data_IF_539101088597
#
_entry.id   IF_539101088597
#
_cell.length_a   1.000
_cell.length_b   1.000
_cell.length_c   1.000
_cell.angle_alpha   90.00
_cell.angle_beta   90.00
_cell.angle_gamma   90.00
#
_symmetry.space_group_name_H-M   'P 1'
#
loop_
_entity.id
_entity.type
_entity.pdbx_description
1 polymer ?
#
# COMPACT_ATOMS: atom_id res chain seq x y z
N UNK A 1 14.32 8.03 -2.88
CA UNK A 1 12.58 7.38 -2.55
C UNK A 1 11.89 7.64 -4.38
N UNK A 2 10.82 6.54 -4.29
CA UNK A 2 9.76 6.29 -5.00
C UNK A 2 8.33 6.90 -4.75
N UNK A 3 7.70 7.84 -4.82
CA UNK A 3 6.00 7.61 -4.27
C UNK A 3 5.20 7.05 -5.54
N UNK A 4 4.08 6.55 -4.74
CA UNK A 4 2.97 5.73 -5.82
C UNK A 4 1.51 6.14 -5.29
N UNK A 5 0.63 6.58 -6.17
CA UNK A 5 -0.72 7.21 -5.54
C UNK A 5 -1.24 5.28 -5.56
N UNK A 6 -1.76 5.17 -4.14
CA UNK A 6 -2.28 4.03 -4.10
C UNK A 6 -3.41 3.57 -3.79
N UNK A 7 -4.23 2.40 -3.46
CA UNK A 7 -5.49 2.21 -2.91
C UNK A 7 -7.16 2.89 -3.78
N UNK A 8 -7.83 3.30 -2.52
CA UNK A 8 -8.45 4.11 -3.04
C UNK A 8 -8.75 4.76 -3.90
N UNK A 9 -7.64 6.15 -3.61
CA UNK A 9 -7.41 7.23 -4.48
C UNK A 9 -7.48 6.74 -5.88
N UNK A 10 -6.41 5.48 -6.39
CA UNK A 10 -6.52 5.38 -7.57
C UNK A 10 -7.81 3.90 -8.01
N UNK A 11 -8.09 3.69 -7.12
CA UNK A 11 -9.70 3.15 -7.73
C UNK A 11 -11.23 4.05 -8.22
N UNK A 12 -10.96 5.17 -7.46
CA UNK A 12 -12.13 6.02 -7.14
C UNK A 12 -10.95 7.08 -8.40
N UNK A 13 -10.74 7.53 -8.78
CA UNK A 13 -10.59 8.27 -10.22
C UNK A 13 -10.78 7.43 -11.33
N UNK A 14 -10.61 6.28 -11.42
CA UNK A 14 -10.67 4.98 -12.25
C UNK A 14 -12.02 5.01 -12.72
N UNK A 15 -12.86 5.35 -11.32
CA UNK A 15 -14.44 5.10 -11.23
C UNK A 15 -14.85 6.45 -11.60
N UNK A 16 -14.24 8.11 -11.89
CA UNK A 16 -14.84 8.74 -12.26
C UNK A 16 -15.29 9.63 -10.65
N UNK A 17 -15.24 8.77 -9.54
CA UNK A 17 -15.76 9.17 -8.18
C UNK A 17 -14.60 10.47 -7.53
N UNK A 18 -15.37 11.68 -7.42
CA UNK A 18 -14.46 12.37 -6.54
C UNK A 18 -13.66 11.53 -5.08
N UNK A 19 -11.97 11.97 -5.27
CA UNK A 19 -11.02 11.89 -4.39
C UNK A 19 -10.70 12.41 -3.28
N UNK A 20 -11.29 11.73 -2.31
CA UNK A 20 -11.55 12.61 -0.91
C UNK A 20 -10.00 12.52 0.07
N UNK A 21 -9.15 11.19 0.03
CA UNK A 21 -8.58 10.84 0.64
C UNK A 21 -7.03 9.87 -0.04
N UNK A 22 -5.87 11.10 -0.02
CA UNK A 22 -4.44 9.96 -0.95
C UNK A 22 -3.61 9.30 -0.14
N UNK A 23 -3.93 8.10 -0.52
CA UNK A 23 -2.75 7.20 0.23
C UNK A 23 -1.60 7.21 -1.18
N UNK A 24 -0.08 7.41 -0.17
CA UNK A 24 1.08 6.84 -1.11
C UNK A 24 2.07 6.12 -0.30
N UNK A 25 2.40 4.93 -1.42
CA UNK A 25 3.30 4.15 -1.11
C UNK A 25 4.69 4.85 -1.07
N UNK A 26 5.54 4.47 -0.46
CA UNK A 26 6.94 5.20 -1.04
C UNK A 26 8.11 3.71 -0.34
N UNK A 27 8.59 3.65 -2.20
CA UNK A 27 9.62 2.39 -2.00
C UNK A 27 10.99 3.06 -1.93
N UNK A 28 12.14 2.26 -2.04
CA UNK A 28 13.44 2.39 -1.87
C UNK A 28 13.61 3.88 -0.90
N UNK A 29 12.82 3.45 0.37
CA UNK A 29 13.56 4.43 1.47
C UNK A 29 13.52 4.15 2.99
N UNK A 30 13.93 4.20 4.12
CA UNK A 30 14.40 3.72 5.47
C UNK A 30 13.73 4.63 6.01
N UNK A 31 12.80 4.33 7.28
CA UNK A 31 12.09 5.18 8.14
C UNK A 31 13.15 6.33 8.17
N UNK A 32 14.47 6.08 8.68
CA UNK A 32 15.30 7.28 9.24
C UNK A 32 14.97 7.97 7.57
N UNK A 33 15.20 7.77 6.66
CA UNK A 33 15.17 8.89 5.79
C UNK A 33 13.95 9.91 5.13
N UNK A 34 12.73 9.19 5.93
CA UNK A 34 11.45 9.48 5.99
C UNK A 34 11.65 10.76 7.01
N UNK A 35 12.05 10.40 7.99
CA UNK A 35 12.32 11.26 9.17
C UNK A 35 13.55 12.54 9.40
N UNK A 36 14.25 12.01 8.56
CA UNK A 36 15.16 12.91 7.71
C UNK A 36 14.74 14.37 7.19
N UNK A 37 13.27 13.54 6.09
CA UNK A 37 12.69 14.78 5.43
C UNK A 37 11.51 15.06 6.53
N UNK A 38 11.45 15.23 7.12
CA UNK A 38 10.37 16.11 8.25
C UNK A 38 8.73 15.52 8.29
N UNK A 39 9.13 14.04 7.72
CA UNK A 39 7.80 13.26 8.10
C UNK A 39 7.58 13.32 9.01
N UNK A 40 6.23 12.73 9.41
CA UNK A 40 5.75 12.74 10.88
C UNK A 40 5.18 11.02 11.02
N UNK A 41 5.83 9.99 11.45
CA UNK A 41 5.27 8.98 12.15
C UNK A 41 4.11 8.87 12.57
N UNK A 42 3.35 8.03 11.89
CA UNK A 42 2.22 7.45 12.57
C UNK A 42 1.87 6.37 13.40
N UNK A 43 1.62 6.12 14.51
CA UNK A 43 1.59 4.64 14.85
C UNK A 43 3.00 3.91 14.92
N UNK A 44 3.02 2.94 16.22
CA UNK A 44 4.65 2.61 16.24
C UNK A 44 4.63 0.96 15.79
N UNK A 45 3.74 0.48 15.25
CA UNK A 45 3.50 -1.00 14.70
C UNK A 45 3.66 -0.77 13.39
N UNK A 46 3.32 -0.02 12.41
CA UNK A 46 3.36 0.88 11.26
C UNK A 46 4.29 1.64 10.36
N UNK A 47 4.98 1.52 9.28
CA UNK A 47 5.56 2.06 9.01
C UNK A 47 4.75 3.56 7.97
N UNK A 48 3.86 3.98 8.51
CA UNK A 48 3.05 5.14 8.43
C UNK A 48 3.40 6.62 8.45
N UNK A 49 3.47 7.57 7.69
CA UNK A 49 3.99 9.16 7.78
C UNK A 49 3.14 9.62 7.51
N UNK A 50 2.88 10.85 8.05
CA UNK A 50 2.00 12.26 7.52
C UNK A 50 3.26 12.73 6.38
N UNK A 51 2.70 13.14 5.58
CA UNK A 51 4.01 14.23 4.96
C UNK A 51 4.05 15.67 5.06
N UNK A 52 4.90 16.12 5.17
CA UNK A 52 5.15 17.47 6.15
C UNK A 52 4.54 18.72 5.92
N UNK A 53 3.91 19.06 4.24
CA UNK A 53 3.13 20.01 3.92
C UNK A 53 1.07 19.60 3.95
N UNK A 54 1.01 18.46 2.98
CA UNK A 54 0.04 18.11 2.42
C UNK A 54 -0.72 17.43 4.17
N UNK A 55 0.04 16.82 4.71
CA UNK A 55 -0.54 15.99 5.62
C UNK A 55 -1.15 14.37 5.08
N UNK A 56 -0.70 14.08 3.80
CA UNK A 56 -1.42 13.18 3.09
C UNK A 56 -0.38 11.97 3.59
N UNK A 57 -1.50 10.66 3.60
CA UNK A 57 -0.55 9.45 4.27
C UNK A 57 0.39 8.79 3.69
N UNK A 58 1.72 8.49 3.57
CA UNK A 58 2.63 7.90 2.93
C UNK A 58 3.15 6.68 4.28
N UNK A 59 2.94 5.19 3.40
CA UNK A 59 3.46 4.20 3.80
C UNK A 59 4.72 3.69 3.22
N UNK A 60 5.69 3.62 3.94
CA UNK A 60 6.62 2.58 3.28
C UNK A 60 6.28 1.12 2.97
N UNK A 61 6.69 0.33 1.93
CA UNK A 61 6.61 -0.75 0.81
C UNK A 61 6.72 -1.61 1.96
N UNK A 62 6.30 -2.85 2.49
CA UNK A 62 6.27 -3.57 3.30
C UNK A 62 5.88 -4.43 2.63
N UNK A 63 6.58 -6.30 3.15
CA UNK A 63 6.22 -7.21 3.35
C UNK A 63 5.68 -7.69 4.64
N UNK A 64 4.95 -8.61 4.52
CA UNK A 64 4.57 -9.97 5.87
C UNK A 64 5.52 -10.98 5.92
N UNK A 65 6.71 -11.08 6.97
CA UNK A 65 7.35 -12.01 7.28
C UNK A 65 6.95 -12.92 8.67
N UNK A 66 7.20 -14.31 7.82
CA UNK A 66 6.76 -15.17 8.85
C UNK A 66 8.02 -15.48 10.07
N UNK A 67 7.28 -14.97 11.24
CA UNK A 67 8.77 -15.35 12.35
C UNK A 67 9.32 -17.00 12.89
N UNK A 68 10.34 -17.17 12.52
CA UNK A 68 10.35 -18.74 12.67
C UNK A 68 10.56 -18.99 13.95
N UNK A 69 9.57 -19.08 14.64
CA UNK A 69 9.49 -19.71 16.37
C UNK A 69 8.20 -19.29 16.74
N UNK A 70 6.85 -19.70 16.80
CA UNK A 70 5.69 -19.45 17.32
C UNK A 70 4.69 -19.17 16.19
N UNK A 71 3.30 -19.97 16.48
CA UNK A 71 2.03 -19.90 16.07
C UNK A 71 2.12 -18.18 16.50
N UNK A 72 1.88 -17.33 15.74
CA UNK A 72 0.95 -16.32 15.98
C UNK A 72 1.49 -14.90 15.25
N UNK A 73 2.60 -14.81 14.68
CA UNK A 73 3.37 -13.31 14.75
C UNK A 73 3.80 -13.44 13.27
N UNK A 74 3.23 -12.13 12.33
CA UNK A 74 3.35 -11.95 11.42
C UNK A 74 4.23 -10.69 11.92
N UNK A 75 5.52 -10.53 11.00
CA UNK A 75 6.27 -9.65 11.29
C UNK A 75 6.09 -8.19 9.93
N UNK A 76 5.80 -7.04 10.48
CA UNK A 76 6.08 -6.16 9.41
C UNK A 76 7.46 -6.11 8.98
N UNK A 77 8.02 -6.16 7.72
CA UNK A 77 9.03 -5.98 7.13
C UNK A 77 9.33 -4.73 6.45
N UNK A 78 9.56 -3.42 6.24
CA UNK A 78 9.67 -2.52 5.56
C UNK A 78 11.10 -2.38 5.19
N UNK A 79 11.62 -2.34 4.20
CA UNK A 79 12.98 -2.10 4.00
C UNK A 79 12.68 -1.34 1.86
N UNK A 80 14.19 -0.87 1.80
CA UNK A 80 14.57 -0.05 0.50
C UNK A 80 14.03 -1.11 -0.59
N UNK A 81 14.60 -2.55 -0.05
CA UNK A 81 14.82 -3.69 -1.00
C UNK A 81 12.86 -4.05 -1.61
N UNK A 82 12.04 -3.82 -0.61
CA UNK A 82 11.03 -3.96 -0.62
C UNK A 82 10.21 -3.45 -2.26
N UNK A 83 9.75 -4.32 -2.92
CA UNK A 83 9.55 -3.29 -4.23
C UNK A 83 7.81 -3.17 -4.57
N UNK A 84 7.48 -2.71 -5.08
CA UNK A 84 5.65 -1.86 -4.92
C UNK A 84 5.26 -3.16 -5.60
N UNK A 85 5.39 -4.25 -6.29
CA UNK A 85 4.71 -5.16 -6.32
C UNK A 85 4.71 -6.45 -5.35
N UNK A 86 5.57 -5.92 -4.50
CA UNK A 86 5.34 -7.13 -3.37
C UNK A 86 4.51 -6.50 -2.49
N UNK A 87 4.54 -5.03 -2.22
CA UNK A 87 3.42 -4.06 -1.47
C UNK A 87 2.18 -4.00 -2.31
N UNK A 88 2.14 -4.28 -3.23
CA UNK A 88 0.50 -4.43 -3.77
C UNK A 88 -0.01 -5.77 -3.76
N UNK A 89 0.83 -6.49 -3.79
CA UNK A 89 0.22 -8.38 -3.95
C UNK A 89 -0.64 -8.41 -2.46
N UNK A 90 0.02 -8.07 -1.24
CA UNK A 90 -0.63 -8.12 -0.29
C UNK A 90 -2.10 -7.51 0.40
N UNK A 91 -2.18 -6.85 -0.37
CA UNK A 91 -3.57 -6.07 -0.50
C UNK A 91 -4.43 -6.97 -0.24
N UNK A 92 -5.36 -6.92 -0.30
CA UNK A 92 -6.75 -7.32 -0.06
C UNK A 92 -7.43 -7.55 -1.44
N UNK A 93 -8.05 -6.48 -1.74
CA UNK A 93 -8.96 -6.43 -3.00
C UNK A 93 -7.67 -6.15 -3.94
N UNK A 94 -8.09 -6.40 -5.89
CA UNK A 94 -7.41 -6.39 -6.93
C UNK A 94 -7.25 -4.74 -7.16
N UNK A 95 -9.00 -4.59 -6.63
CA UNK A 95 -9.23 -3.16 -7.22
C UNK A 95 -8.57 -1.92 -6.33
N UNK A 96 -8.01 -2.32 -5.00
CA UNK A 96 -7.75 -1.43 -4.44
C UNK A 96 -5.90 -2.04 -4.48
N UNK A 97 -5.47 -2.42 -5.24
CA UNK A 97 -4.18 -3.20 -5.46
C UNK A 97 -3.46 -2.13 -7.05
N UNK A 98 -3.95 -1.38 -7.20
CA UNK A 98 -3.35 -0.43 -8.14
C UNK A 98 -2.75 0.56 -7.69
N UNK A 99 -1.55 0.85 -8.44
CA UNK A 99 -0.55 1.79 -8.59
C UNK A 99 -0.46 2.85 -9.16
N UNK A 100 -0.28 4.63 -9.45
CA UNK A 100 -0.21 5.36 -10.33
C UNK A 100 1.05 6.09 -9.92
N UNK A 101 2.10 6.47 -10.88
CA UNK A 101 3.16 7.30 -10.69
C UNK A 101 3.44 8.68 -11.07
N UNK A 102 3.48 9.41 -10.49
CA UNK A 102 3.74 10.87 -11.33
C UNK A 102 3.92 11.32 -12.67
N UNK A 103 4.39 10.38 -13.61
CA UNK A 103 3.79 10.54 -14.73
C UNK A 103 2.20 10.57 -15.24
N UNK A 104 1.73 9.79 -14.12
CA UNK A 104 0.54 9.30 -14.26
C UNK A 104 0.02 7.92 -15.03
N UNK A 105 1.09 6.99 -15.24
CA UNK A 105 1.68 5.59 -15.67
C UNK A 105 0.97 4.79 -14.52
N UNK A 106 0.06 3.61 -14.74
CA UNK A 106 -0.52 2.90 -13.79
C UNK A 106 0.07 1.55 -13.45
N UNK A 107 0.39 1.13 -12.11
CA UNK A 107 1.23 -0.32 -12.16
C UNK A 107 -0.06 -1.49 -11.48
N UNK A 108 -0.41 -2.25 -12.47
CA UNK A 108 -1.18 -3.43 -11.69
C UNK A 108 -1.05 -4.73 -12.18
N UNK A 109 0.21 -5.26 -11.05
CA UNK A 109 -0.04 -6.60 -10.99
C UNK A 109 -1.13 -7.47 -10.75
N UNK A 110 -2.32 -6.69 -10.21
CA UNK A 110 -3.25 -8.11 -9.69
C UNK A 110 -4.58 -7.95 -11.04
N UNK A 111 -4.55 -7.33 -11.80
CA UNK A 111 -5.50 -7.01 -13.04
C UNK A 111 -6.53 -6.35 -12.55
N UNK A 112 -6.65 -5.52 -11.26
CA UNK A 112 -7.50 -4.60 -10.70
C UNK A 112 -8.33 -3.70 -11.81
N UNK A 113 -7.56 -2.78 -12.87
CA UNK A 113 -8.32 -3.02 -13.61
C UNK A 113 -9.57 -3.44 -14.31
N UNK A 114 -8.81 -4.45 -14.74
CA UNK A 114 -10.29 -5.19 -15.55
C UNK A 114 -11.22 -5.61 -14.38
N UNK A 115 -10.67 -5.75 -13.51
CA UNK A 115 -11.71 -5.90 -12.25
C UNK A 115 -12.71 -4.55 -12.13
N UNK A 116 -12.51 -3.21 -11.81
CA UNK A 116 -12.88 -1.95 -12.09
C UNK A 116 -13.82 -2.13 -13.34
N UNK A 117 -13.06 -2.53 -14.70
CA UNK A 117 -14.15 -2.62 -15.87
C UNK A 117 -15.29 -3.29 -15.70
N UNK A 118 -15.28 -4.49 -15.02
CA UNK A 118 -16.07 -5.96 -15.27
C UNK A 118 -16.94 -5.30 -13.80
N UNK A 119 -16.73 -4.41 -12.74
CA UNK A 119 -17.43 -4.55 -11.43
C UNK A 119 -17.35 -5.73 -10.71
N UNK A 120 -15.72 -6.22 -10.64
CA UNK A 120 -15.88 -7.35 -9.91
C UNK A 120 -14.53 -6.77 -8.32
N UNK A 121 -15.36 -7.30 -7.57
CA UNK A 121 -14.61 -7.36 -6.10
C UNK A 121 -13.76 -8.92 -5.98
N UNK A 122 -12.06 -9.01 -6.09
CA UNK A 122 -12.03 -9.94 -6.26
C UNK A 122 -10.71 -9.59 -5.27
N UNK A 123 -10.37 -10.98 -4.26
CA UNK A 123 -9.25 -10.91 -3.27
C UNK A 123 -8.03 -11.31 -4.05
N UNK A 124 -7.06 -10.75 -3.52
CA UNK A 124 -5.53 -10.74 -4.31
C UNK A 124 -4.94 -12.09 -3.95
N UNK A 125 -4.60 -12.20 -2.38
CA UNK A 125 -4.89 -13.71 -1.93
C UNK A 125 -5.75 -14.56 -1.02
N UNK A 126 -5.94 -15.94 -1.28
CA UNK A 126 -6.69 -16.72 -0.45
C UNK A 126 -6.77 -16.76 1.00
N UNK A 127 -5.03 -15.89 1.53
CA UNK A 127 -4.69 -15.92 2.83
C UNK A 127 -5.86 -14.61 3.90
N UNK A 128 -6.91 -14.33 2.97
CA UNK A 128 -8.07 -13.80 3.90
C UNK A 128 -8.40 -14.60 5.36
N UNK A 129 -8.13 -15.89 5.43
CA UNK A 129 -7.84 -16.87 6.36
C UNK A 129 -7.00 -16.49 8.07
N UNK A 130 -6.14 -15.39 7.60
CA UNK A 130 -5.06 -15.19 8.83
C UNK A 130 -5.41 -13.65 9.50
N UNK A 131 -6.34 -13.05 8.60
CA UNK A 131 -6.69 -11.76 9.35
C UNK A 131 -8.05 -11.57 9.97
N UNK A 132 -8.46 -11.66 11.34
CA UNK A 132 -9.70 -11.29 11.62
C UNK A 132 -10.59 -10.13 11.91
N UNK A 133 -9.61 -8.71 11.43
CA UNK A 133 -10.27 -7.57 11.55
C UNK A 133 -11.16 -7.07 10.22
N UNK A 134 -10.98 -7.91 9.24
CA UNK A 134 -11.33 -7.42 7.98
C UNK A 134 -12.83 -8.16 7.57
N UNK A 135 -13.65 -8.66 8.45
CA UNK A 135 -14.99 -9.34 7.96
C UNK A 135 -15.87 -8.39 8.03
#
# INVERSE_FOLDING_TARGET
>A
MKTYLVGGAVRDQLLGINVIERDWVVVGATVKEMLDQDYQQVGKDFPVFLHPTTKEEHALARTERKDGRGHTGFQIYASPEVTLDQDLTRRDLTINAIAKDESGRLIDPCNGLADINNRILRHISTAFTEDPLRV
#
